data_IF_326200033685
#
_entry.id   IF_326200033685
#
_cell.length_a   1.000
_cell.length_b   1.000
_cell.length_c   1.000
_cell.angle_alpha   90.00
_cell.angle_beta   90.00
_cell.angle_gamma   90.00
#
_symmetry.space_group_name_H-M   'P 1'
#
loop_
_entity.id
_entity.type
_entity.pdbx_description
1 polymer ?
#
# COMPACT_ATOMS: atom_id res chain seq x y z
N UNK A 1 -27.90 16.31 -1.21
CA UNK A 1 -27.04 16.07 0.28
C UNK A 1 -25.77 16.43 -0.31
N UNK A 2 -24.75 16.96 0.58
CA UNK A 2 -23.87 18.22 -0.17
C UNK A 2 -22.65 17.04 -1.13
N UNK A 3 -22.60 15.91 -0.70
CA UNK A 3 -21.85 15.02 -1.55
C UNK A 3 -22.52 14.62 -2.79
N UNK A 4 -21.55 14.51 -3.46
CA UNK A 4 -22.39 13.77 -4.97
C UNK A 4 -21.33 12.84 -5.54
N UNK A 5 -20.46 12.83 -5.14
CA UNK A 5 -19.10 11.25 -5.94
C UNK A 5 -18.83 11.22 -4.01
N UNK A 6 -18.89 9.84 -3.90
CA UNK A 6 -18.21 9.22 -2.83
C UNK A 6 -17.73 7.73 -3.22
N UNK A 7 -16.70 7.81 -2.87
CA UNK A 7 -15.25 6.46 -2.76
C UNK A 7 -15.38 6.31 -1.49
N UNK A 8 -15.54 4.59 -0.55
CA UNK A 8 -15.80 4.46 0.60
C UNK A 8 -14.71 3.34 0.43
N UNK A 9 -13.58 3.13 1.05
CA UNK A 9 -12.66 1.94 0.81
C UNK A 9 -12.70 1.24 2.18
N UNK A 10 -12.44 -0.26 1.94
CA UNK A 10 -12.94 -0.59 3.08
C UNK A 10 -12.07 -2.29 2.81
N UNK A 11 -11.78 -2.83 4.32
CA UNK A 11 -11.04 -4.12 4.33
C UNK A 11 -12.39 -5.13 3.90
N UNK A 12 -11.79 -6.82 3.35
CA UNK A 12 -12.74 -8.33 3.32
C UNK A 12 -13.36 -7.90 5.06
N UNK A 13 -14.63 -8.19 4.84
CA UNK A 13 -15.85 -8.48 5.71
C UNK A 13 -15.39 -7.50 6.90
N UNK A 14 -15.74 -6.36 6.29
CA UNK A 14 -15.72 -5.20 7.43
C UNK A 14 -17.21 -4.84 7.00
N UNK A 15 -17.99 -5.13 6.56
CA UNK A 15 -19.74 -5.29 6.09
C UNK A 15 -20.14 -3.81 4.99
N UNK A 16 -18.94 -3.47 4.36
CA UNK A 16 -19.11 -2.38 3.25
C UNK A 16 -20.26 -2.77 2.62
N UNK A 17 -20.51 -3.56 1.98
CA UNK A 17 -21.59 -3.85 1.34
C UNK A 17 -22.82 -4.15 1.76
N UNK A 18 -22.66 -4.87 2.79
CA UNK A 18 -24.48 -4.92 3.50
C UNK A 18 -24.61 -2.92 3.53
N UNK A 19 -23.66 -1.88 4.18
CA UNK A 19 -23.82 -0.57 4.21
C UNK A 19 -24.50 -0.18 2.56
N UNK A 20 -23.67 -0.08 1.81
CA UNK A 20 -23.59 0.31 -0.01
C UNK A 20 -24.56 -0.14 -0.87
N UNK A 21 -25.01 -1.39 -0.65
CA UNK A 21 -25.86 -2.63 -1.57
C UNK A 21 -27.00 -2.79 -1.09
N UNK A 22 -27.47 -2.76 0.80
CA UNK A 22 -28.22 -3.43 0.53
C UNK A 22 -29.04 -2.21 1.54
N UNK A 23 -28.59 -1.36 2.77
CA UNK A 23 -29.05 -0.50 3.42
C UNK A 23 -29.07 0.81 2.80
N UNK A 24 -28.46 1.64 2.07
CA UNK A 24 -28.50 2.66 1.29
C UNK A 24 -29.77 2.91 0.33
N UNK A 25 -29.35 1.91 -0.74
CA UNK A 25 -30.56 2.09 -1.59
C UNK A 25 -31.89 1.80 -0.84
N UNK A 26 -32.35 1.02 0.03
CA UNK A 26 -33.52 0.83 0.37
C UNK A 26 -34.01 2.36 1.22
N UNK A 27 -32.91 2.82 2.24
CA UNK A 27 -32.69 4.22 2.95
C UNK A 27 -33.03 5.63 1.92
N UNK A 28 -32.48 5.37 0.41
CA UNK A 28 -32.11 6.31 -0.54
C UNK A 28 -33.68 6.34 -0.64
N UNK A 29 -34.45 5.20 -1.21
CA UNK A 29 -35.77 4.93 -1.97
C UNK A 29 -36.85 5.36 -1.14
N UNK A 30 -36.69 4.97 0.85
CA UNK A 30 -37.44 5.80 1.85
C UNK A 30 -37.68 6.99 1.57
N UNK A 31 -36.56 7.61 1.68
CA UNK A 31 -36.43 9.01 1.22
C UNK A 31 -37.23 9.93 -0.19
N UNK A 32 -36.92 8.99 -0.55
CA UNK A 32 -36.82 9.58 -2.01
C UNK A 32 -37.60 8.49 -2.83
N UNK A 33 -39.03 8.10 -3.14
CA UNK A 33 -39.68 6.77 -3.64
C UNK A 33 -39.43 7.05 -4.77
N UNK A 34 -39.06 8.06 -5.74
CA UNK A 34 -38.91 8.69 -7.23
C UNK A 34 -37.73 8.14 -7.95
N UNK A 35 -36.83 7.86 -6.70
CA UNK A 35 -35.27 7.85 -7.17
C UNK A 35 -35.31 6.58 -8.25
N UNK A 36 -33.86 6.66 -9.07
CA UNK A 36 -33.88 5.59 -9.66
C UNK A 36 -32.58 5.24 -9.66
N UNK A 37 -32.11 4.19 -9.70
CA UNK A 37 -30.57 3.38 -8.96
C UNK A 37 -30.37 2.50 -9.62
N UNK A 38 -29.42 2.59 -9.94
CA UNK A 38 -28.53 1.45 -11.02
C UNK A 38 -27.10 1.21 -9.42
N UNK A 39 -27.51 -0.30 -9.20
CA UNK A 39 -26.30 -1.15 -8.78
C UNK A 39 -25.67 -1.93 -9.43
N UNK A 40 -24.37 -1.70 -9.02
CA UNK A 40 -23.39 -2.74 -10.05
C UNK A 40 -22.27 -3.20 -8.19
N UNK A 41 -21.94 -4.87 -8.76
CA UNK A 41 -21.29 -5.40 -8.20
C UNK A 41 -20.07 -6.06 -9.43
N UNK A 42 -19.10 -6.89 -8.85
CA UNK A 42 -17.77 -7.50 -9.92
C UNK A 42 -19.43 -8.12 -10.54
N UNK A 43 -20.12 -9.17 -9.95
CA UNK A 43 -20.43 -10.43 -10.80
C UNK A 43 -22.86 -9.86 -10.96
N UNK A 44 -23.21 -10.35 -12.02
CA UNK A 44 -24.66 -10.01 -12.12
C UNK A 44 -25.28 -10.57 -10.97
N UNK A 45 -24.95 -11.98 -10.65
CA UNK A 45 -25.25 -12.43 -9.72
C UNK A 45 -25.16 -11.78 -7.99
N UNK A 46 -24.73 -11.32 -7.78
CA UNK A 46 -24.28 -10.57 -6.70
C UNK A 46 -25.25 -9.21 -6.24
N UNK A 47 -24.94 -8.64 -7.65
CA UNK A 47 -26.02 -7.47 -7.55
C UNK A 47 -27.47 -7.64 -7.10
N UNK A 48 -27.86 -9.17 -8.02
CA UNK A 48 -29.32 -9.62 -7.90
C UNK A 48 -29.39 -9.78 -6.80
N UNK A 49 -28.62 -10.67 -5.60
CA UNK A 49 -28.75 -11.08 -4.32
C UNK A 49 -28.66 -9.46 -3.68
N UNK A 50 -28.11 -8.54 -3.85
CA UNK A 50 -28.56 -7.31 -2.92
C UNK A 50 -29.86 -6.60 -3.03
N UNK A 51 -30.12 -6.73 -4.79
CA UNK A 51 -31.40 -6.34 -5.33
C UNK A 51 -33.03 -6.75 -4.35
N UNK A 52 -32.40 -8.63 -4.12
CA UNK A 52 -33.74 -8.95 -3.27
C UNK A 52 -33.58 -8.87 -2.37
N UNK A 53 -32.07 -8.52 -1.37
CA UNK A 53 -32.42 -8.00 0.26
C UNK A 53 -33.08 -6.58 0.48
N UNK A 54 -32.60 -5.93 -0.61
CA UNK A 54 -33.10 -4.41 -0.41
C UNK A 54 -34.70 -4.57 -0.83
N UNK A 55 -35.07 -5.24 -1.56
CA UNK A 55 -36.40 -5.73 -1.62
C UNK A 55 -37.29 -5.99 -1.13
N UNK A 56 -36.79 -6.89 0.12
CA UNK A 56 -37.96 -7.74 1.06
C UNK A 56 -37.38 -6.45 2.07
N UNK A 57 -36.46 -6.19 2.64
CA UNK A 57 -36.69 -4.52 3.35
C UNK A 57 -37.60 -4.31 3.25
N UNK A 58 -37.66 -3.53 2.01
CA UNK A 58 -38.82 -2.37 1.58
C UNK A 58 -39.96 -3.02 2.00
N UNK A 59 -40.49 -4.16 1.79
CA UNK A 59 -41.99 -4.79 1.70
C UNK A 59 -42.13 -5.67 3.09
N UNK A 60 -40.69 -4.62 3.94
CA UNK A 60 -41.11 -5.31 5.36
C UNK A 60 -42.26 -4.49 6.31
N UNK A 61 -42.76 -4.90 7.09
CA UNK A 61 -43.72 -4.07 8.23
C UNK A 61 -42.69 -3.06 9.01
N UNK A 62 -41.59 -3.28 9.34
CA UNK A 62 -40.38 -2.00 10.10
C UNK A 62 -40.73 -1.56 8.66
N UNK A 63 -40.11 -1.75 7.96
CA UNK A 63 -39.82 -0.72 7.20
C UNK A 63 -41.20 0.29 6.77
N UNK A 64 -41.96 -0.22 6.75
CA UNK A 64 -43.31 0.22 6.48
C UNK A 64 -43.84 1.62 7.55
N UNK A 65 -43.43 1.05 8.57
CA UNK A 65 -43.68 2.00 10.08
C UNK A 65 -42.65 3.17 9.81
N UNK A 66 -41.67 2.91 9.52
CA UNK A 66 -40.53 4.14 8.96
C UNK A 66 -40.82 5.33 7.85
N UNK A 67 -40.91 4.33 6.61
CA UNK A 67 -41.19 5.55 5.53
C UNK A 67 -42.54 4.51 4.90
N UNK A 68 -43.32 5.83 3.51
CA UNK A 68 -44.50 5.29 3.11
C UNK A 68 -44.27 4.85 1.63
N UNK A 69 -42.92 4.07 1.21
CA UNK A 69 -42.41 3.67 -0.16
C UNK A 69 -43.22 2.41 0.08
N UNK A 70 -43.78 1.85 -0.94
CA UNK A 70 -44.35 0.43 -1.58
C UNK A 70 -43.92 0.08 -2.60
N UNK A 71 -43.64 -1.10 -3.00
CA UNK A 71 -43.23 -1.51 -4.18
C UNK A 71 -44.38 -1.68 -5.03
N UNK A 72 -44.61 -1.69 -6.08
CA UNK A 72 -45.55 -1.86 -7.69
C UNK A 72 -45.75 -2.90 -7.26
N UNK A 73 -47.28 -3.38 -7.29
CA UNK A 73 -47.67 -5.22 -7.09
C UNK A 73 -46.99 -6.19 -8.43
N UNK A 74 -46.46 -5.77 -9.88
CA UNK A 74 -46.75 -6.67 -10.82
C UNK A 74 -44.89 -6.42 -10.82
N UNK A 75 -44.23 -5.86 -9.82
CA UNK A 75 -42.90 -5.85 -9.90
C UNK A 75 -42.01 -6.98 -9.12
N UNK A 76 -41.83 -8.25 -9.96
CA UNK A 76 -41.49 -9.45 -8.81
C UNK A 76 -39.75 -9.88 -9.25
N UNK A 77 -39.15 -9.31 -9.94
CA UNK A 77 -38.12 -9.54 -10.59
C UNK A 77 -37.12 -8.79 -9.39
N UNK A 78 -36.02 -10.05 -8.86
CA UNK A 78 -34.66 -9.88 -7.89
C UNK A 78 -34.09 -8.51 -7.82
N UNK A 79 -33.52 -8.58 -9.31
CA UNK A 79 -32.14 -7.57 -9.65
C UNK A 79 -33.29 -6.25 -10.19
N UNK A 80 -34.77 -6.74 -10.25
CA UNK A 80 -35.30 -5.34 -10.95
C UNK A 80 -36.89 -4.86 -10.47
N UNK A 81 -37.42 -3.53 -10.02
CA UNK A 81 -38.18 -3.83 -9.13
C UNK A 81 -38.36 -2.18 -8.91
N UNK A 82 -39.64 -1.90 -9.01
CA UNK A 82 -39.96 -0.81 -9.12
C UNK A 82 -41.00 0.04 -7.86
N UNK A 83 -41.05 1.11 -7.58
CA UNK A 83 -41.99 1.63 -6.64
C UNK A 83 -43.06 1.94 -6.98
N UNK A 84 -44.28 1.88 -6.29
CA UNK A 84 -45.38 2.33 -6.62
C UNK A 84 -45.52 3.94 -6.99
N UNK A 85 -44.78 5.03 -6.79
CA UNK A 85 -43.84 6.43 -6.93
C UNK A 85 -43.39 6.36 -7.98
N UNK A 86 -42.75 5.33 -8.88
CA UNK A 86 -42.56 5.16 -10.42
C UNK A 86 -40.70 5.71 -10.04
N UNK A 87 -40.11 5.14 -8.78
CA UNK A 87 -38.40 4.96 -8.59
C UNK A 87 -38.62 3.64 -9.11
N UNK A 88 -37.18 2.98 -9.71
CA UNK A 88 -36.27 1.90 -9.98
C UNK A 88 -35.08 1.62 -9.79
N UNK A 89 -35.48 0.29 -9.61
CA UNK A 89 -33.64 -0.11 -8.92
C UNK A 89 -33.70 -1.25 -9.85
N UNK A 90 -32.23 -1.20 -10.27
CA UNK A 90 -31.60 -1.93 -11.13
C UNK A 90 -30.05 -2.53 -11.56
N UNK A 91 -30.50 -4.03 -10.71
CA UNK A 91 -28.83 -5.11 -10.42
C UNK A 91 -28.16 -4.82 -11.94
N UNK A 92 -26.54 -4.75 -11.98
CA UNK A 92 -26.00 -5.05 -13.19
C UNK A 92 -24.62 -5.64 -12.58
N UNK A 93 -23.95 -6.30 -13.35
CA UNK A 93 -22.45 -6.62 -12.93
C UNK A 93 -21.71 -6.27 -13.47
N UNK A 94 -20.44 -5.70 -13.42
CA UNK A 94 -19.22 -5.24 -14.66
C UNK A 94 -19.14 -5.74 -15.53
N UNK A 95 -19.44 -5.03 -16.67
CA UNK A 95 -19.78 -5.31 -18.80
C UNK A 95 -20.96 -5.91 -18.62
N UNK A 96 -22.36 -5.54 -17.51
CA UNK A 96 -23.11 -5.94 -18.03
C UNK A 96 -24.01 -4.80 -18.59
N UNK A 97 -25.01 -5.24 -19.92
CA UNK A 97 -26.11 -4.19 -20.01
C UNK A 97 -26.72 -3.36 -19.43
N UNK A 98 -26.31 -2.21 -19.45
CA UNK A 98 -27.16 -0.89 -18.72
C UNK A 98 -27.69 -0.40 -19.71
N UNK A 99 -27.81 -0.05 -21.16
CA UNK A 99 -28.45 0.47 -21.96
C UNK A 99 -30.02 0.99 -21.62
N UNK A 100 -30.41 2.21 -22.26
CA UNK A 100 -31.50 2.89 -22.41
C UNK A 100 -31.91 3.10 -20.77
N UNK A 101 -31.08 3.05 -19.34
CA UNK A 101 -31.54 3.81 -18.53
C UNK A 101 -30.70 4.77 -17.82
N UNK A 102 -31.70 5.57 -17.47
CA UNK A 102 -31.27 6.93 -16.35
C UNK A 102 -31.46 6.38 -14.95
N UNK A 103 -30.28 6.91 -14.35
CA UNK A 103 -29.84 7.11 -12.80
C UNK A 103 -29.84 8.18 -11.66
N UNK A 104 -30.64 8.09 -10.93
CA UNK A 104 -30.36 9.43 -9.94
C UNK A 104 -29.18 9.68 -9.10
N UNK A 105 -28.98 7.87 -8.74
CA UNK A 105 -28.01 7.23 -7.71
C UNK A 105 -27.25 5.94 -8.90
N UNK A 106 -25.86 5.76 -8.71
CA UNK A 106 -25.07 5.05 -9.36
C UNK A 106 -24.32 4.16 -7.90
N UNK A 107 -24.42 2.63 -7.92
CA UNK A 107 -23.63 2.91 -6.38
C UNK A 107 -23.00 1.44 -7.17
N UNK A 108 -22.01 1.29 -7.25
CA UNK A 108 -21.02 -0.05 -7.89
C UNK A 108 -19.77 -0.27 -6.16
N UNK A 109 -20.41 -1.56 -6.21
CA UNK A 109 -19.76 -2.49 -4.82
C UNK A 109 -18.79 -3.25 -5.04
N UNK A 110 -17.41 -3.07 -4.94
CA UNK A 110 -16.81 -4.02 -5.27
C UNK A 110 -16.30 -4.39 -6.85
N UNK A 111 -16.32 -3.66 -7.77
CA UNK A 111 -15.80 -3.77 -9.04
C UNK A 111 -14.98 -4.77 -9.65
N UNK A 112 -14.00 -5.36 -8.74
CA UNK A 112 -12.60 -6.00 -8.99
C UNK A 112 -13.22 -7.18 -8.64
N UNK A 113 -12.33 -8.46 -8.58
CA UNK A 113 -12.36 -9.61 -8.14
C UNK A 113 -10.54 -10.10 -7.82
N UNK A 114 -10.63 -11.18 -6.78
CA UNK A 114 -8.91 -10.90 -7.25
C UNK A 114 -8.64 -11.94 -8.47
N UNK A 115 -9.15 -12.55 -9.40
CA UNK A 115 -8.30 -12.58 -10.49
C UNK A 115 -8.11 -11.38 -11.20
N UNK A 116 -8.54 -10.19 -11.09
CA UNK A 116 -8.83 -9.03 -11.89
C UNK A 116 -7.31 -8.71 -11.95
N UNK A 117 -6.73 -8.49 -10.10
CA UNK A 117 -5.74 -8.22 -9.69
C UNK A 117 -4.29 -9.05 -10.25
N UNK A 118 -4.58 -10.19 -10.91
CA UNK A 118 -3.62 -10.88 -11.78
C UNK A 118 -3.68 -10.50 -12.76
N UNK A 119 -4.31 -9.23 -13.61
CA UNK A 119 -4.96 -9.43 -15.28
C UNK A 119 -3.88 -7.70 -15.38
N UNK A 120 -3.13 -7.54 -16.08
CA UNK A 120 -2.48 -6.01 -16.13
C UNK A 120 -3.59 -5.34 -17.31
N UNK A 121 -4.27 -5.84 -17.85
CA UNK A 121 -6.22 -5.32 -18.72
C UNK A 121 -6.72 -4.77 -17.81
N UNK A 122 -7.46 -5.84 -16.42
CA UNK A 122 -8.78 -5.64 -16.04
C UNK A 122 -8.99 -4.33 -15.12
N UNK A 123 -8.16 -3.32 -15.12
CA UNK A 123 -8.51 -2.15 -14.27
C UNK A 123 -8.70 -1.08 -15.35
N UNK A 124 -7.83 -1.44 -16.39
CA UNK A 124 -7.85 -0.46 -17.73
C UNK A 124 -9.77 -0.68 -18.70
N UNK A 125 -9.28 -2.26 -18.27
CA UNK A 125 -11.03 -2.08 -18.75
C UNK A 125 -12.38 -2.03 -17.68
N UNK A 126 -12.25 -2.15 -16.59
CA UNK A 126 -13.09 -1.82 -15.34
C UNK A 126 -13.39 -0.22 -15.25
N UNK A 127 -12.07 0.59 -15.75
CA UNK A 127 -12.24 1.88 -15.89
C UNK A 127 -13.14 2.60 -17.43
N UNK A 128 -12.54 1.87 -18.49
CA UNK A 128 -13.51 2.07 -19.37
C UNK A 128 -14.95 1.81 -19.63
N UNK A 129 -15.36 0.89 -19.04
CA UNK A 129 -16.37 0.37 -19.06
C UNK A 129 -17.30 1.20 -18.29
N UNK A 130 -16.87 1.61 -16.68
CA UNK A 130 -17.23 2.93 -16.10
C UNK A 130 -17.82 4.05 -16.79
N UNK A 131 -16.39 4.35 -17.91
CA UNK A 131 -16.71 5.64 -18.65
C UNK A 131 -17.90 5.70 -19.51
N UNK A 132 -17.62 4.74 -20.42
CA UNK A 132 -18.44 4.24 -21.25
C UNK A 132 -20.10 3.69 -21.39
N UNK A 133 -20.11 3.32 -19.59
CA UNK A 133 -21.24 3.01 -19.48
C UNK A 133 -21.94 3.50 -18.81
N UNK A 134 -21.71 3.15 -17.19
CA UNK A 134 -22.49 3.43 -16.02
C UNK A 134 -22.32 5.08 -15.75
N UNK A 135 -21.41 5.91 -16.12
CA UNK A 135 -21.20 7.46 -15.76
C UNK A 135 -22.11 8.16 -16.44
N UNK A 136 -22.20 7.23 -18.18
CA UNK A 136 -22.95 7.77 -18.92
C UNK A 136 -24.62 7.54 -18.80
N UNK A 137 -25.26 7.26 -17.88
CA UNK A 137 -26.59 6.80 -17.46
C UNK A 137 -27.12 7.25 -16.00
N UNK A 138 -25.60 8.97 -15.60
CA UNK A 138 -26.26 9.47 -14.61
C UNK A 138 -27.60 10.68 -15.76
N UNK A 139 -28.18 11.31 -14.48
CA UNK A 139 -29.33 12.03 -15.11
C UNK A 139 -28.22 13.36 -13.99
N UNK A 140 -28.87 14.92 -14.61
CA UNK A 140 -28.29 15.95 -14.33
C UNK A 140 -28.39 15.99 -12.62
N UNK A 141 -27.01 16.00 -11.56
CA UNK A 141 -27.19 16.24 -10.10
C UNK A 141 -27.56 14.77 -9.20
N UNK A 142 -26.76 13.86 -10.63
CA UNK A 142 -26.88 12.34 -9.47
C UNK A 142 -25.86 12.14 -9.00
N UNK A 143 -25.84 10.71 -8.12
CA UNK A 143 -24.88 10.97 -7.31
C UNK A 143 -24.09 9.54 -7.93
N UNK A 144 -23.17 9.47 -7.39
CA UNK A 144 -22.00 8.34 -7.60
C UNK A 144 -21.40 7.71 -5.82
N UNK A 145 -21.60 6.29 -5.79
CA UNK A 145 -21.52 5.76 -4.49
C UNK A 145 -20.31 4.84 -4.80
N UNK A 146 -18.57 4.73 -5.28
CA UNK A 146 -18.12 4.08 -5.10
C UNK A 146 -17.75 2.91 -3.91
N UNK A 147 -17.42 1.75 -3.22
CA UNK A 147 -17.10 1.01 -2.78
C UNK A 147 -16.64 -0.29 -2.75
N UNK A 148 -15.44 0.06 -2.22
CA UNK A 148 -14.21 -1.50 -2.81
C UNK A 148 -13.68 -1.57 -1.60
N UNK A 149 -13.10 -2.58 -1.91
CA UNK A 149 -11.14 -3.14 -1.16
C UNK A 149 -10.60 -2.60 -2.09
N UNK A 150 -9.20 -1.82 -1.96
CA UNK A 150 -8.44 -1.47 -3.09
C UNK A 150 -7.16 -2.74 -2.97
N UNK A 151 -7.01 -2.59 -4.40
CA UNK A 151 -6.28 -3.92 -4.88
C UNK A 151 -4.62 -3.26 -5.47
N UNK A 152 -5.13 -2.01 -6.33
CA UNK A 152 -3.56 -1.78 -6.85
C UNK A 152 -3.64 0.06 -6.75
N UNK A 153 -2.94 1.01 -7.04
CA UNK A 153 -2.89 2.36 -6.97
C UNK A 153 -3.44 2.50 -8.79
N UNK A 154 -3.60 0.82 -9.64
CA UNK A 154 -4.71 1.48 -10.76
C UNK A 154 -5.98 0.31 -10.61
N UNK A 155 -6.33 0.48 -9.74
CA UNK A 155 -7.92 -0.21 -9.44
C UNK A 155 -8.15 1.14 -9.48
N UNK A 156 -10.20 1.23 -10.23
CA UNK A 156 -10.85 2.24 -9.98
C UNK A 156 -10.57 2.95 -9.40
N UNK A 157 -10.36 3.09 -8.11
CA UNK A 157 -10.57 4.11 -6.67
C UNK A 157 -9.44 5.19 -7.64
N UNK A 158 -8.14 4.31 -7.68
CA UNK A 158 -6.73 4.80 -7.54
C UNK A 158 -6.45 5.60 -9.32
N UNK A 159 -7.52 4.93 -10.31
CA UNK A 159 -7.91 6.13 -11.21
C UNK A 159 -8.63 7.05 -11.22
N UNK A 160 -9.58 6.70 -10.45
CA UNK A 160 -10.35 7.93 -10.28
C UNK A 160 -9.94 9.29 -9.55
N UNK A 161 -9.48 8.57 -8.41
CA UNK A 161 -8.20 9.59 -7.21
C UNK A 161 -7.55 10.37 -8.39
N UNK A 162 -6.84 9.68 -9.58
CA UNK A 162 -5.41 10.66 -10.45
C UNK A 162 -6.03 11.35 -11.06
N UNK A 163 -7.62 11.37 -11.80
CA UNK A 163 -8.13 11.90 -12.36
C UNK A 163 -8.64 13.07 -11.90
N UNK A 164 -8.96 13.46 -10.68
CA UNK A 164 -9.88 14.18 -10.38
C UNK A 164 -8.68 15.57 -10.16
N UNK A 165 -7.67 15.12 -10.24
CA UNK A 165 -6.42 16.21 -10.46
C UNK A 165 -6.84 17.23 -11.25
N UNK A 166 -7.48 16.88 -12.81
CA UNK A 166 -7.77 17.37 -13.91
C UNK A 166 -8.59 18.36 -13.74
N UNK A 167 -8.43 19.78 -14.36
CA UNK A 167 -9.44 20.81 -14.65
C UNK A 167 -10.85 20.32 -14.93
N UNK A 168 -11.51 20.57 -14.35
CA UNK A 168 -13.23 20.26 -15.03
C UNK A 168 -13.35 18.62 -14.23
N UNK A 169 -12.72 17.65 -14.12
CA UNK A 169 -12.87 16.19 -13.41
C UNK A 169 -14.14 16.23 -12.60
N UNK A 170 -14.55 14.74 -12.12
CA UNK A 170 -15.45 14.74 -10.79
C UNK A 170 -14.61 15.27 -10.16
N UNK A 171 -15.31 15.58 -8.77
CA UNK A 171 -14.64 15.56 -7.59
C UNK A 171 -14.75 14.80 -6.34
N UNK A 172 -14.21 14.02 -5.81
CA UNK A 172 -14.24 12.93 -4.91
C UNK A 172 -14.05 12.83 -3.72
N UNK A 173 -15.26 12.80 -2.72
CA UNK A 173 -14.84 12.58 -1.09
C UNK A 173 -14.67 11.28 -0.95
N UNK A 174 -13.59 10.79 -0.19
CA UNK A 174 -12.74 9.99 -0.41
C UNK A 174 -12.62 9.84 1.53
N UNK A 175 -13.15 8.30 1.64
CA UNK A 175 -13.34 7.69 3.06
C UNK A 175 -12.91 6.75 2.79
N UNK A 176 -11.81 6.33 4.11
CA UNK A 176 -10.21 5.48 3.98
C UNK A 176 -10.75 4.78 5.25
N UNK A 177 -11.25 2.90 5.60
CA UNK A 177 -11.05 2.65 6.90
C UNK A 177 -10.12 1.87 6.75
N UNK A 178 -8.66 1.70 7.05
CA UNK A 178 -7.93 0.49 7.02
C UNK A 178 -8.44 -0.29 8.48
N UNK A 179 -7.58 -2.17 8.14
CA UNK A 179 -7.80 -2.58 9.07
C UNK A 179 -7.80 -2.15 10.31
N UNK A 180 -6.56 -1.46 10.54
CA UNK A 180 -5.95 -1.24 12.09
C UNK A 180 -5.66 0.86 11.91
N UNK A 181 -5.85 1.10 13.05
CA UNK A 181 -5.97 2.20 12.87
C UNK A 181 -4.65 2.78 13.93
N UNK A 182 -4.17 3.81 14.20
CA UNK A 182 -2.87 4.58 14.74
C UNK A 182 -1.88 3.79 14.72
N UNK A 183 -1.74 2.72 13.24
CA UNK A 183 -0.09 1.85 12.68
C UNK A 183 0.84 1.90 13.26
N UNK A 184 1.33 1.25 13.60
CA UNK A 184 2.89 1.79 14.03
C UNK A 184 2.96 2.51 15.14
N UNK A 185 1.58 2.90 16.26
CA UNK A 185 2.00 3.29 17.28
C UNK A 185 1.64 2.50 18.99
N UNK A 186 1.78 2.98 19.76
CA UNK A 186 1.09 2.41 21.30
C UNK A 186 -0.08 2.06 20.97
N UNK A 187 -0.86 3.66 20.52
CA UNK A 187 -2.42 3.57 20.12
C UNK A 187 -2.92 2.20 19.10
N UNK A 188 -2.40 1.64 18.77
CA UNK A 188 -2.76 0.55 17.54
C UNK A 188 -4.00 -0.26 17.80
N UNK A 189 -5.28 -0.45 16.84
CA UNK A 189 -6.24 -1.30 17.30
C UNK A 189 -6.88 -1.52 15.89
N UNK A 190 -7.87 -2.41 16.23
CA UNK A 190 -8.81 -2.35 14.90
C UNK A 190 -9.47 -1.53 14.74
N UNK A 191 -9.86 -1.07 13.62
CA UNK A 191 -10.99 -0.27 13.23
C UNK A 191 -12.56 -0.94 13.75
N UNK A 192 -12.69 -2.18 14.11
CA UNK A 192 -14.07 -2.62 14.31
C UNK A 192 -13.67 -3.65 16.09
N UNK A 193 -13.13 -3.22 16.92
CA UNK A 193 -12.58 -4.04 17.84
C UNK A 193 -13.39 -5.42 18.44
N UNK A 194 -15.14 -4.97 18.30
CA UNK A 194 -15.91 -5.48 18.87
C UNK A 194 -16.19 -6.88 17.86
N UNK A 195 -15.71 -6.91 16.54
CA UNK A 195 -15.77 -8.28 15.36
C UNK A 195 -14.47 -7.98 15.12
N UNK A 196 -13.47 -7.77 14.80
CA UNK A 196 -11.97 -8.16 14.15
C UNK A 196 -11.25 -8.20 15.79
N UNK A 197 -10.81 -8.67 16.29
CA UNK A 197 -9.29 -8.98 17.47
C UNK A 197 -8.12 -9.07 16.61
N UNK A 198 -7.36 -8.32 17.27
CA UNK A 198 -6.11 -7.91 17.33
C UNK A 198 -5.00 -9.34 16.46
N UNK A 199 -5.73 -10.57 17.72
CA UNK A 199 -4.96 -11.61 17.75
C UNK A 199 -5.08 -12.00 15.76
N UNK A 200 -6.31 -12.00 15.48
CA UNK A 200 -7.20 -12.26 14.21
C UNK A 200 -6.36 -11.47 13.42
N UNK A 201 -6.26 -10.38 13.44
CA UNK A 201 -5.65 -9.75 12.34
C UNK A 201 -4.10 -9.73 11.87
N UNK A 202 -3.52 -10.15 13.51
CA UNK A 202 -1.93 -10.72 13.22
C UNK A 202 -1.83 -11.86 12.64
N UNK A 203 -2.89 -12.81 12.52
CA UNK A 203 -2.78 -14.31 11.87
C UNK A 203 -3.23 -13.93 10.25
N UNK A 204 -3.90 -12.92 10.02
CA UNK A 204 -4.36 -13.02 8.61
C UNK A 204 -2.85 -12.20 7.50
N UNK A 205 -2.29 -11.19 8.78
CA UNK A 205 -1.64 -10.60 8.36
C UNK A 205 -0.32 -11.22 7.58
N UNK A 206 -0.21 -12.14 8.88
CA UNK A 206 0.56 -13.49 8.96
C UNK A 206 1.03 -14.22 7.74
N UNK A 207 -0.64 -14.61 7.29
CA UNK A 207 -0.96 -15.42 5.78
C UNK A 207 -0.70 -14.63 4.55
N UNK A 208 -0.45 -13.05 4.75
CA UNK A 208 -1.01 -12.24 3.45
C UNK A 208 0.14 -11.86 2.86
N UNK A 209 0.65 -11.90 1.58
CA UNK A 209 2.34 -10.95 1.31
C UNK A 209 1.58 -9.64 1.81
N UNK A 210 2.82 -9.45 1.63
CA UNK A 210 3.22 -8.01 2.49
C UNK A 210 2.51 -6.41 1.65
N UNK A 211 2.70 -6.50 0.20
CA UNK A 211 1.80 -5.75 -0.97
C UNK A 211 0.03 -5.87 -0.62
N UNK A 212 -0.30 -7.23 -0.23
CA UNK A 212 -1.67 -7.61 -0.51
C UNK A 212 -2.11 -7.14 0.87
N UNK A 213 -1.77 -7.36 2.05
CA UNK A 213 -2.17 -6.75 3.30
C UNK A 213 -2.06 -5.30 3.03
N UNK A 214 -0.93 -4.40 3.00
CA UNK A 214 -1.21 -3.16 2.38
C UNK A 214 -1.90 -2.77 1.42
N UNK A 215 -2.39 -3.21 0.70
CA UNK A 215 -3.88 -2.82 -0.65
C UNK A 215 -4.90 -2.80 0.62
N UNK A 216 -5.18 -4.21 0.76
CA UNK A 216 -6.61 -4.99 0.85
C UNK A 216 -7.08 -4.60 2.55
N UNK A 217 -6.09 -5.06 3.32
CA UNK A 217 -6.26 -4.83 4.95
C UNK A 217 -6.13 -2.82 4.92
N UNK A 218 -5.04 -2.81 4.60
CA UNK A 218 -5.00 -1.22 5.16
C UNK A 218 -5.11 -0.26 3.83
N UNK A 219 -5.30 -0.01 3.18
CA UNK A 219 -6.41 0.31 2.05
C UNK A 219 -4.94 1.23 1.31
N UNK A 220 -3.60 0.64 1.18
CA UNK A 220 -2.85 1.33 0.68
C UNK A 220 -2.11 0.69 -0.01
N UNK A 221 -2.61 0.39 -1.02
CA UNK A 221 -2.26 -0.12 -2.59
C UNK A 221 -0.58 0.13 -2.88
N UNK A 222 0.59 -0.45 -2.82
CA UNK A 222 1.95 0.10 -3.88
C UNK A 222 2.01 0.41 -5.27
N UNK A 223 2.84 0.47 -5.77
CA UNK A 223 2.97 0.68 -7.25
C UNK A 223 4.39 0.59 -7.68
N UNK A 224 4.86 -0.63 -8.26
CA UNK A 224 6.00 -1.37 -8.68
C UNK A 224 6.48 -0.03 -10.23
N UNK A 225 5.30 0.27 -10.51
CA UNK A 225 5.49 1.02 -12.07
C UNK A 225 6.60 1.92 -11.54
N UNK A 226 7.68 2.00 -12.50
CA UNK A 226 8.65 3.08 -12.27
C UNK A 226 9.73 2.80 -11.03
N UNK A 227 9.25 1.80 -10.35
CA UNK A 227 10.33 1.04 -9.30
C UNK A 227 11.85 1.44 -10.45
N UNK A 228 13.06 1.80 -9.01
CA UNK A 228 14.66 1.77 -9.15
C UNK A 228 15.03 0.56 -8.57
N UNK A 229 14.73 -0.25 -8.23
CA UNK A 229 14.74 -1.49 -7.29
C UNK A 229 13.70 -2.14 -7.34
N UNK A 230 13.65 -3.27 -8.72
CA UNK A 230 12.74 -4.32 -8.61
C UNK A 230 12.65 -5.47 -7.91
N UNK A 231 11.29 -5.89 -7.35
CA UNK A 231 11.13 -6.66 -6.61
C UNK A 231 12.05 -8.54 -7.30
N UNK A 232 11.77 -8.22 -8.32
CA UNK A 232 12.61 -9.41 -9.26
C UNK A 232 13.51 -9.60 -9.56
N UNK A 233 14.71 -8.72 -8.59
CA UNK A 233 16.18 -8.31 -8.91
C UNK A 233 16.69 -8.95 -7.43
N UNK A 234 15.90 -9.21 -6.57
CA UNK A 234 16.13 -9.73 -5.11
C UNK A 234 16.43 -11.05 -5.27
N UNK A 235 17.59 -11.60 -4.53
CA UNK A 235 18.17 -12.97 -4.46
C UNK A 235 17.31 -13.49 -3.57
N UNK A 236 16.63 -15.14 -3.61
CA UNK A 236 16.17 -15.59 -2.15
C UNK A 236 16.87 -16.36 -1.60
N UNK A 237 17.20 -16.11 -0.61
CA UNK A 237 17.46 -17.20 0.36
C UNK A 237 16.33 -17.92 0.97
N UNK A 238 16.62 -19.12 0.80
CA UNK A 238 15.56 -20.50 1.12
C UNK A 238 15.96 -21.35 2.04
N UNK A 239 17.23 -21.17 3.06
CA UNK A 239 17.45 -21.91 3.82
C UNK A 239 17.01 -21.44 5.08
N UNK A 240 16.90 -22.18 6.30
CA UNK A 240 16.61 -21.77 7.51
C UNK A 240 18.01 -21.42 8.67
N UNK A 241 18.81 -21.47 7.72
CA UNK A 241 20.41 -20.79 8.50
C UNK A 241 20.61 -19.32 7.63
N UNK A 242 21.66 -18.87 8.16
CA UNK A 242 22.45 -17.81 7.86
C UNK A 242 23.43 -18.09 6.95
N UNK A 243 23.90 -17.77 6.49
CA UNK A 243 25.43 -18.25 5.64
C UNK A 243 26.71 -18.23 6.34
N UNK A 244 27.60 -18.31 6.32
CA UNK A 244 28.87 -17.44 7.11
C UNK A 244 29.47 -16.39 6.45
N UNK A 245 29.01 -15.45 7.49
CA UNK A 245 29.32 -14.07 7.44
C UNK A 245 30.96 -13.74 7.30
N UNK A 246 31.35 -12.88 6.50
CA UNK A 246 32.45 -12.33 6.52
C UNK A 246 32.27 -10.66 7.03
N UNK A 247 31.37 -10.04 7.20
CA UNK A 247 31.41 -8.98 7.60
C UNK A 247 29.81 -8.39 7.76
N UNK A 248 29.29 -7.76 9.04
CA UNK A 248 28.07 -7.18 9.05
C UNK A 248 28.14 -5.99 9.61
N UNK A 249 27.17 -5.47 8.87
CA UNK A 249 26.72 -4.00 9.36
C UNK A 249 25.45 -3.47 9.46
N UNK A 250 25.42 -2.94 10.23
CA UNK A 250 23.98 -2.08 10.27
C UNK A 250 23.53 -0.62 10.01
N UNK A 251 22.48 -0.41 9.89
CA UNK A 251 22.31 1.39 9.16
C UNK A 251 20.90 1.73 9.65
N UNK A 252 20.84 3.01 10.04
CA UNK A 252 19.88 3.45 10.95
C UNK A 252 19.79 4.88 10.03
N UNK A 253 18.19 4.99 10.04
CA UNK A 253 17.52 5.67 9.08
C UNK A 253 16.91 5.95 10.69
N UNK A 254 16.52 7.59 11.14
CA UNK A 254 16.20 7.70 12.43
C UNK A 254 15.42 9.15 12.55
N UNK A 255 14.09 8.75 13.09
CA UNK A 255 12.88 10.19 13.45
C UNK A 255 13.07 10.40 14.04
N UNK A 256 12.37 11.46 14.70
CA UNK A 256 11.87 12.24 16.19
C UNK A 256 10.68 12.54 16.27
N UNK A 257 10.28 11.75 17.33
CA UNK A 257 9.06 11.76 17.63
C UNK A 257 8.73 12.97 18.47
N UNK A 258 8.33 14.41 17.67
CA UNK A 258 7.87 15.40 18.48
C UNK A 258 6.28 15.79 18.35
N UNK A 259 5.92 15.12 17.49
CA UNK A 259 4.19 14.74 17.43
C UNK A 259 3.49 13.23 17.28
N UNK A 260 2.26 13.11 17.30
CA UNK A 260 1.59 11.77 16.72
C UNK A 260 1.59 11.37 15.46
N UNK A 261 2.22 12.36 14.39
CA UNK A 261 1.92 11.79 13.16
C UNK A 261 3.31 12.02 12.96
N UNK A 262 4.85 11.66 13.63
CA UNK A 262 6.09 11.39 13.54
C UNK A 262 6.27 10.63 12.33
N UNK A 263 7.50 10.31 11.47
CA UNK A 263 8.04 9.27 10.96
C UNK A 263 8.80 8.51 11.33
N UNK A 264 8.67 6.60 11.14
CA UNK A 264 9.44 5.97 11.29
C UNK A 264 10.70 5.86 11.71
N UNK A 265 11.55 5.14 12.29
CA UNK A 265 12.71 4.92 12.29
C UNK A 265 12.69 3.89 11.72
N UNK A 266 13.72 3.33 10.92
CA UNK A 266 14.18 1.90 10.43
C UNK A 266 15.31 1.36 10.96
N UNK A 267 15.90 0.57 11.17
CA UNK A 267 16.94 0.03 11.17
C UNK A 267 17.32 -1.03 10.13
N UNK A 268 18.13 -1.29 9.32
CA UNK A 268 18.73 -3.02 8.38
C UNK A 268 20.08 -3.31 8.80
N UNK A 269 20.00 -4.66 9.28
CA UNK A 269 20.99 -5.24 9.10
C UNK A 269 21.58 -6.46 8.12
N UNK A 270 22.78 -6.22 7.76
CA UNK A 270 23.52 -6.83 6.47
C UNK A 270 24.40 -7.71 6.75
N UNK A 271 25.05 -8.85 5.94
CA UNK A 271 25.77 -9.48 6.08
C UNK A 271 26.89 -9.59 4.66
N UNK A 272 27.92 -9.40 4.71
CA UNK A 272 28.43 -10.11 3.84
C UNK A 272 28.82 -11.33 3.76
N UNK A 273 28.69 -12.17 2.38
CA UNK A 273 29.10 -13.86 2.39
C UNK A 273 29.34 -13.74 0.62
N UNK A 274 30.25 -15.29 0.89
CA UNK A 274 30.31 -16.18 -0.60
C UNK A 274 29.64 -16.87 -0.89
N UNK A 275 28.56 -17.08 -1.63
CA UNK A 275 27.49 -17.79 -2.18
C UNK A 275 28.46 -19.20 -2.62
N UNK A 276 29.37 -18.80 -3.48
CA UNK A 276 31.04 -19.95 -3.45
C UNK A 276 32.04 -19.81 -3.22
N UNK A 277 33.21 -20.54 -3.04
CA UNK A 277 34.78 -20.29 -3.32
C UNK A 277 34.78 -19.09 -4.23
N UNK A 278 34.32 -19.56 -5.37
CA UNK A 278 34.79 -18.83 -6.45
C UNK A 278 34.40 -17.24 -7.10
N UNK A 279 32.91 -17.35 -6.55
CA UNK A 279 31.66 -16.42 -6.25
C UNK A 279 32.59 -15.19 -5.85
N UNK A 280 32.14 -13.57 -6.63
CA UNK A 280 32.24 -12.66 -5.75
C UNK A 280 31.00 -12.22 -4.33
N UNK A 281 31.95 -11.84 -2.90
CA UNK A 281 30.71 -10.84 -2.52
C UNK A 281 29.84 -10.33 -2.15
N UNK A 282 29.02 -11.37 -1.85
CA UNK A 282 27.49 -10.74 -2.02
C UNK A 282 27.07 -10.57 -0.52
N UNK A 283 25.66 -9.81 -0.43
CA UNK A 283 25.29 -8.86 0.96
C UNK A 283 23.89 -9.62 0.68
N UNK A 284 23.33 -9.88 1.95
CA UNK A 284 22.46 -10.84 2.64
C UNK A 284 21.44 -9.99 3.71
N UNK A 285 20.30 -9.26 3.55
CA UNK A 285 19.20 -8.81 3.87
C UNK A 285 19.39 -10.16 5.97
N UNK A 286 19.81 -9.56 7.00
CA UNK A 286 19.74 -10.31 7.93
C UNK A 286 18.39 -9.96 8.78
N UNK A 287 18.46 -8.85 9.27
CA UNK A 287 17.32 -8.19 9.68
C UNK A 287 16.61 -6.55 9.33
N UNK A 288 15.35 -6.55 9.87
CA UNK A 288 14.93 -5.20 9.21
C UNK A 288 13.66 -4.94 10.67
N UNK A 289 14.56 -3.51 11.16
CA UNK A 289 12.93 -3.00 11.90
C UNK A 289 12.55 -1.89 11.36
N UNK A 290 10.79 -1.47 11.87
CA UNK A 290 10.54 -0.19 11.01
C UNK A 290 9.81 0.00 12.14
N UNK A 291 10.00 0.78 13.53
CA UNK A 291 8.98 1.15 14.25
C UNK A 291 8.88 2.83 14.47
N UNK A 292 7.85 3.32 15.41
CA UNK A 292 7.60 4.81 15.60
C UNK A 292 8.15 4.87 16.94
N UNK A 293 9.61 4.77 17.35
CA UNK A 293 9.78 5.11 18.61
C UNK A 293 10.15 6.07 19.33
N UNK A 294 10.23 6.50 20.50
CA UNK A 294 10.94 7.64 20.96
C UNK A 294 12.23 7.45 21.44
N UNK A 295 12.85 8.54 21.64
CA UNK A 295 14.44 8.26 21.32
C UNK A 295 15.48 7.12 22.25
N UNK A 296 14.82 7.23 23.84
CA UNK A 296 14.64 6.08 24.94
C UNK A 296 14.48 4.79 24.42
N UNK A 297 13.76 4.35 23.51
CA UNK A 297 13.08 3.33 23.13
C UNK A 297 14.01 2.62 21.93
N UNK A 298 14.24 4.06 21.09
CA UNK A 298 15.58 3.63 19.78
C UNK A 298 16.61 3.42 20.25
N UNK A 299 17.15 3.86 21.29
CA UNK A 299 18.30 4.04 22.35
C UNK A 299 18.30 2.07 22.58
N UNK A 300 17.15 1.64 23.11
CA UNK A 300 17.39 0.51 23.65
C UNK A 300 17.71 -0.48 22.84
N UNK A 301 16.62 -0.05 21.73
CA UNK A 301 16.39 -1.11 20.35
C UNK A 301 17.68 -0.99 19.63
N UNK A 302 18.49 0.00 19.75
CA UNK A 302 19.96 -0.07 18.35
C UNK A 302 20.83 -1.05 19.54
N UNK A 303 20.62 -0.99 21.22
CA UNK A 303 21.78 -1.78 21.88
C UNK A 303 21.59 -2.66 21.65
N UNK A 304 20.17 -3.51 22.15
CA UNK A 304 19.71 -4.91 21.53
C UNK A 304 20.10 -5.68 20.41
N UNK A 305 20.23 -4.86 19.08
CA UNK A 305 20.55 -5.18 17.72
C UNK A 305 21.87 -5.35 17.53
N UNK A 306 22.97 -4.11 17.94
CA UNK A 306 24.21 -4.41 18.22
C UNK A 306 24.75 -5.05 18.95
N UNK A 307 24.09 -5.71 20.15
CA UNK A 307 24.68 -6.77 21.20
C UNK A 307 24.54 -8.07 20.45
N UNK A 308 23.27 -8.28 19.49
CA UNK A 308 22.40 -9.60 19.18
C UNK A 308 23.29 -9.73 17.87
N UNK A 309 23.54 -9.15 16.86
CA UNK A 309 24.28 -9.03 15.34
C UNK A 309 25.65 -8.79 15.53
N UNK A 310 26.37 -8.19 16.70
CA UNK A 310 27.81 -8.02 16.75
C UNK A 310 28.77 -7.22 15.71
N UNK A 311 27.80 -6.61 14.95
CA UNK A 311 28.44 -5.93 13.44
C UNK A 311 29.34 -4.67 14.11
N UNK A 312 30.95 -4.95 13.27
CA UNK A 312 31.95 -4.52 12.94
C UNK A 312 31.96 -2.69 12.34
N UNK A 313 30.80 -2.37 12.19
CA UNK A 313 30.44 -1.11 12.25
C UNK A 313 28.51 -0.61 12.01
N UNK A 314 28.21 0.38 12.63
CA UNK A 314 26.97 1.02 12.72
C UNK A 314 27.25 2.57 11.54
N UNK A 315 26.00 2.59 10.91
CA UNK A 315 25.95 3.76 10.29
C UNK A 315 24.53 4.78 10.48
N UNK A 316 24.53 5.64 10.76
CA UNK A 316 23.29 6.80 11.27
C UNK A 316 23.43 7.81 10.41
N UNK A 317 22.54 7.86 9.91
CA UNK A 317 22.17 9.02 9.04
C UNK A 317 21.90 10.57 9.79
N UNK A 318 23.06 11.73 9.54
CA UNK A 318 23.31 12.36 9.86
C UNK A 318 21.86 13.47 9.70
N UNK A 319 20.72 13.24 10.66
CA UNK A 319 19.46 13.91 10.71
C UNK A 319 19.68 15.10 12.29
N UNK A 320 18.82 15.81 12.11
CA UNK A 320 18.24 15.98 13.40
C UNK A 320 17.90 15.03 14.70
N UNK A 321 17.35 14.04 14.32
CA UNK A 321 17.21 12.38 14.99
C UNK A 321 18.46 11.91 15.58
N UNK A 322 19.32 11.68 14.09
CA UNK A 322 20.66 10.64 14.62
C UNK A 322 22.17 11.30 15.12
N UNK A 323 22.14 12.55 15.07
CA UNK A 323 23.24 13.21 16.35
C UNK A 323 23.20 12.92 17.66
N UNK A 324 21.78 12.49 18.91
CA UNK A 324 21.78 12.11 19.51
C UNK A 324 21.81 10.60 19.84
N UNK A 325 21.88 10.04 18.96
CA UNK A 325 22.04 8.49 18.97
C UNK A 325 23.67 8.53 18.32
N UNK A 326 23.95 8.96 17.49
CA UNK A 326 25.63 8.85 17.53
C UNK A 326 26.42 9.21 18.53
N UNK A 327 26.12 9.56 19.27
CA UNK A 327 26.65 10.63 20.56
C UNK A 327 26.41 9.90 22.32
N UNK A 328 25.58 8.78 21.80
CA UNK A 328 24.62 8.06 22.98
C UNK A 328 25.79 6.29 22.70
N UNK A 329 25.72 6.51 21.72
CA UNK A 329 26.29 4.73 20.76
C UNK A 329 27.92 4.74 20.91
N UNK A 330 28.05 5.89 20.58
CA UNK A 330 30.06 6.33 20.67
C UNK A 330 30.59 6.10 22.18
N UNK A 331 30.02 7.17 23.27
CA UNK A 331 29.87 6.86 24.78
C UNK A 331 29.71 5.47 25.27
N UNK A 332 29.30 4.27 24.29
CA UNK A 332 29.12 2.95 24.67
C UNK A 332 30.28 1.90 24.16
N UNK A 333 31.04 2.82 23.38
CA UNK A 333 32.46 2.64 22.53
C UNK A 333 31.90 1.43 21.24
N UNK A 334 30.86 1.99 20.83
CA UNK A 334 30.11 1.20 19.52
C UNK A 334 30.93 1.86 18.36
N UNK A 335 31.34 0.95 17.56
CA UNK A 335 31.88 2.41 16.29
C UNK A 335 30.70 2.97 15.55
N UNK A 336 30.17 4.24 15.70
CA UNK A 336 29.43 4.64 14.53
C UNK A 336 30.00 5.32 13.98
N UNK A 337 29.47 5.34 12.50
CA UNK A 337 29.70 6.13 11.26
C UNK A 337 28.46 6.82 11.28
N UNK A 338 28.93 8.05 10.61
CA UNK A 338 27.60 9.30 10.15
C UNK A 338 27.31 9.24 9.02
N UNK A 339 26.58 8.89 8.12
CA UNK A 339 25.94 9.40 6.61
C UNK A 339 25.59 10.75 6.76
N UNK A 340 25.84 11.49 5.92
CA UNK A 340 25.39 12.89 5.90
C UNK A 340 25.18 13.08 3.99
N UNK A 341 23.81 12.99 3.72
CA UNK A 341 23.61 13.58 2.08
C UNK A 341 24.16 14.77 1.81
N UNK A 342 25.05 14.91 1.39
CA UNK A 342 25.39 15.96 0.09
C UNK A 342 24.49 16.99 -1.02
N UNK A 343 24.44 18.04 -0.81
CA UNK A 343 23.98 18.47 -2.13
C UNK A 343 24.17 18.45 -3.04
N UNK A 344 23.36 17.40 -3.81
CA UNK A 344 23.47 16.96 -5.76
C UNK A 344 23.17 15.35 -5.17
N UNK A 345 23.37 14.63 -3.84
CA UNK A 345 23.07 12.98 -3.70
C UNK A 345 21.84 13.20 -3.09
N UNK A 346 20.56 13.24 -3.96
CA UNK A 346 19.11 13.29 -4.19
C UNK A 346 18.87 12.03 -3.55
N UNK A 347 17.89 11.29 -2.76
CA UNK A 347 17.69 9.84 -2.52
C UNK A 347 17.73 8.99 -3.95
N UNK A 348 16.88 9.86 -4.70
CA UNK A 348 16.90 8.92 -6.04
C UNK A 348 18.52 8.59 -6.90
N UNK A 349 19.16 9.26 -6.34
CA UNK A 349 20.71 8.92 -6.97
C UNK A 349 21.07 8.27 -6.12
N UNK A 350 20.96 8.50 -4.97
CA UNK A 350 21.51 7.13 -4.18
C UNK A 350 20.70 5.66 -4.60
N UNK A 351 19.64 5.57 -4.85
CA UNK A 351 19.20 4.08 -4.81
C UNK A 351 19.62 3.89 -6.14
N UNK A 352 19.78 4.65 -7.21
CA UNK A 352 19.89 4.36 -8.46
C UNK A 352 21.26 3.63 -8.78
N UNK A 353 22.48 4.30 -7.32
CA UNK A 353 23.59 4.33 -7.46
C UNK A 353 23.26 2.34 -7.19
N UNK A 354 22.61 2.01 -6.18
CA UNK A 354 23.05 0.70 -5.44
C UNK A 354 21.76 0.04 -6.43
N UNK A 355 21.16 0.21 -7.13
CA UNK A 355 20.44 -0.62 -8.16
C UNK A 355 21.05 -1.68 -9.42
N UNK A 356 22.07 -1.23 -9.50
CA UNK A 356 22.60 -2.38 -10.34
C UNK A 356 23.43 -3.52 -10.02
N UNK A 357 23.70 -3.51 -8.06
CA UNK A 357 24.27 -4.62 -7.04
C UNK A 357 22.89 -5.41 -7.79
N UNK A 358 21.28 -5.18 -7.07
CA UNK A 358 20.29 -5.77 -6.73
C UNK A 358 20.02 -6.45 -8.57
N UNK A 359 20.55 -5.77 -9.32
CA UNK A 359 19.97 -6.01 -10.97
C UNK A 359 20.85 -7.72 -11.56
N UNK A 360 22.34 -7.16 -11.00
CA UNK A 360 23.51 -7.93 -10.97
C UNK A 360 23.16 -9.53 -10.09
N UNK A 361 22.32 -9.21 -9.03
CA UNK A 361 21.88 -10.66 -8.36
C UNK A 361 22.24 -10.81 -7.19
N UNK A 362 23.12 -9.75 -6.94
CA UNK A 362 24.62 -9.92 -5.83
C UNK A 362 23.54 -9.55 -4.20
N UNK A 363 22.49 -8.89 -4.34
CA UNK A 363 21.92 -9.03 -3.29
C UNK A 363 20.26 -9.63 -3.27
N UNK A 364 20.75 -10.37 -1.57
CA UNK A 364 19.99 -11.50 -0.98
C UNK A 364 18.88 -11.17 0.06
N UNK A 365 17.73 -11.69 0.27
CA UNK A 365 16.92 -11.53 1.01
C UNK A 365 16.36 -12.77 1.37
N UNK A 366 16.03 -13.41 2.77
CA UNK A 366 15.84 -14.16 3.37
C UNK A 366 14.08 -14.32 2.96
N UNK A 367 13.50 -16.02 3.21
CA UNK A 367 11.93 -15.74 2.74
C UNK A 367 11.35 -15.66 4.66
N UNK A 368 11.27 -14.42 5.27
CA UNK A 368 11.04 -14.06 6.15
C UNK A 368 10.55 -12.52 5.82
N UNK A 369 9.68 -12.65 6.95
CA UNK A 369 8.54 -10.87 6.78
C UNK A 369 9.58 -9.54 6.91
N UNK A 370 10.26 -9.54 7.89
CA UNK A 370 10.86 -8.45 7.51
C UNK A 370 11.74 -7.87 6.65
N UNK A 371 11.96 -8.79 5.40
CA UNK A 371 12.75 -8.85 4.77
C UNK A 371 11.60 -8.78 3.16
N UNK A 372 10.50 -9.14 3.12
CA UNK A 372 9.16 -8.19 2.59
C UNK A 372 8.97 -7.41 2.73
N UNK A 373 9.38 -6.84 3.78
CA UNK A 373 8.71 -5.36 4.47
C UNK A 373 9.65 -4.38 3.44
N UNK A 374 11.08 -4.66 3.26
CA UNK A 374 12.62 -3.86 2.66
C UNK A 374 11.80 -4.31 1.17
N UNK A 375 11.49 -5.15 0.72
CA UNK A 375 11.40 -5.61 -0.82
C UNK A 375 10.31 -4.57 -1.42
N UNK A 376 8.77 -4.62 -0.38
CA UNK A 376 7.66 -4.10 -0.81
C UNK A 376 8.10 -2.24 -0.71
N UNK A 377 8.67 -1.94 0.26
CA UNK A 377 9.18 -0.95 -0.07
C UNK A 377 10.00 0.13 -0.83
N UNK A 378 11.17 -1.00 -0.99
CA UNK A 378 12.25 -0.99 -2.44
C UNK A 378 11.18 -0.52 -3.71
N UNK A 379 9.68 -1.63 -3.76
CA UNK A 379 9.56 -2.21 -4.88
C UNK A 379 8.58 -0.84 -5.44
N UNK A 380 7.88 -0.03 -4.19
CA UNK A 380 7.29 1.15 -4.40
C UNK A 380 7.71 2.49 -4.06
N UNK A 381 8.80 2.45 -4.50
CA UNK A 381 9.94 3.66 -4.27
C UNK A 381 10.46 3.83 -5.39
N UNK A 382 10.06 5.61 -6.36
CA UNK A 382 9.77 6.91 -5.43
C UNK A 382 8.16 7.60 -4.89
N UNK A 383 6.84 6.22 -5.47
CA UNK A 383 5.75 6.56 -5.41
C UNK A 383 5.08 6.07 -4.09
N UNK A 384 6.12 5.49 -3.19
CA UNK A 384 5.92 4.63 -2.15
C UNK A 384 4.93 5.36 -0.96
N UNK A 385 4.68 5.63 -0.16
CA UNK A 385 4.38 6.82 0.95
C UNK A 385 5.08 6.55 2.26
N UNK A 386 6.22 5.32 2.48
CA UNK A 386 7.34 5.70 2.86
C UNK A 386 8.12 5.16 2.51
N UNK A 387 9.59 5.72 2.99
CA UNK A 387 11.30 5.60 2.06
C UNK A 387 12.07 5.24 3.26
N UNK A 388 11.45 5.09 4.05
CA UNK A 388 12.70 4.60 6.32
C UNK A 388 13.68 3.16 5.51
N UNK A 389 12.63 2.45 4.91
CA UNK A 389 13.68 1.09 4.89
C UNK A 389 14.68 1.35 3.70
N UNK A 390 13.91 1.56 2.71
CA UNK A 390 14.97 2.39 1.55
C UNK A 390 16.15 3.16 1.71
N UNK A 391 16.17 4.38 2.79
CA UNK A 391 17.13 4.99 3.03
C UNK A 391 18.06 4.20 3.89
N UNK A 392 17.85 3.62 5.31
CA UNK A 392 18.46 2.33 5.78
C UNK A 392 19.45 1.51 5.24
N UNK A 393 18.58 0.77 3.64
CA UNK A 393 19.14 -0.06 3.02
C UNK A 393 20.23 0.66 2.10
N UNK A 394 20.02 1.83 1.32
CA UNK A 394 20.93 2.28 0.88
C UNK A 394 22.38 2.39 1.46
N UNK A 395 22.24 3.31 2.74
CA UNK A 395 23.40 3.44 3.32
C UNK A 395 24.14 2.62 3.44
N UNK A 396 23.39 1.35 3.99
CA UNK A 396 24.49 0.09 3.88
C UNK A 396 24.93 -0.33 2.85
N UNK A 397 24.33 -0.86 1.48
CA UNK A 397 24.34 -1.17 0.66
C UNK A 397 25.68 -0.54 -0.76
N UNK A 398 25.89 1.36 0.10
CA UNK A 398 26.62 2.30 -0.23
C UNK A 398 28.18 1.82 0.41
N UNK A 399 27.63 2.31 1.60
CA UNK A 399 29.45 1.33 2.63
C UNK A 399 30.08 0.09 2.37
N UNK A 400 29.14 -1.03 1.64
CA UNK A 400 29.68 -2.07 1.64
C UNK A 400 30.31 -1.61 0.10
N UNK A 401 29.72 -1.28 -0.88
CA UNK A 401 30.67 -0.71 -1.99
C UNK A 401 31.77 0.07 -1.85
N UNK A 402 31.95 1.09 -1.12
CA UNK A 402 32.75 1.71 -0.88
C UNK A 402 33.84 1.22 0.01
N UNK A 403 33.34 0.51 0.88
CA UNK A 403 34.47 -0.58 1.42
C UNK A 403 34.88 -1.69 1.00
N UNK A 404 34.80 -1.39 -0.63
CA UNK A 404 35.66 -2.39 -1.49
C UNK A 404 35.30 -4.32 -1.12
N UNK A 405 34.43 -4.37 -0.18
CA UNK A 405 33.53 -5.41 0.26
C UNK A 405 33.05 -6.22 -0.84
N UNK A 406 32.52 -5.65 -1.95
CA UNK A 406 31.37 -5.82 -3.31
C UNK A 406 31.97 -4.85 -4.28
N UNK A 407 32.74 -5.29 -5.72
CA UNK A 407 32.60 -4.58 -6.50
C UNK A 407 31.92 -5.13 -7.71
N UNK A 408 31.30 -4.20 -7.93
CA UNK A 408 30.73 -3.99 -9.36
C UNK A 408 31.58 -3.73 -10.99
N UNK A 409 31.14 -4.77 -11.95
CA UNK A 409 32.71 -4.23 -13.19
C UNK A 409 32.52 -3.35 -13.16
N UNK A 410 31.32 -2.21 -13.27
CA UNK A 410 31.19 -0.73 -13.52
C UNK A 410 32.11 -0.20 -12.45
N UNK A 411 32.98 -0.54 -11.12
CA UNK A 411 33.92 -0.28 -10.84
C UNK A 411 35.36 0.09 -11.18
N UNK A 412 35.16 -1.15 -11.68
CA UNK A 412 36.85 -1.27 -12.99
C UNK A 412 37.07 -0.52 -13.97
N UNK A 413 35.93 0.42 -14.34
CA UNK A 413 35.96 1.62 -15.30
C UNK A 413 37.10 2.31 -14.96
N UNK A 414 38.60 1.78 -15.34
CA UNK A 414 40.02 2.58 -14.84
C UNK A 414 39.65 4.31 -15.32
N UNK A 415 39.20 4.96 -14.20
CA UNK A 415 39.95 6.84 -14.35
C UNK A 415 41.53 6.30 -15.56
N UNK A 416 41.18 6.93 -16.42
CA UNK A 416 42.19 7.18 -17.64
C UNK A 416 42.93 8.47 -16.88
N UNK A 417 44.16 8.12 -15.98
CA UNK A 417 44.69 9.07 -15.71
C UNK A 417 45.20 10.17 -16.93
N UNK A 418 44.79 11.19 -16.50
CA UNK A 418 45.14 12.17 -17.85
C UNK A 418 46.51 12.85 -16.67
N UNK A 419 47.79 12.46 -17.57
CA UNK A 419 49.33 12.41 -17.52
C UNK A 419 49.18 13.99 -17.21
N UNK A 420 49.60 14.25 -15.57
CA UNK A 420 49.88 16.12 -15.55
C UNK A 420 50.95 16.16 -16.10
N UNK A 421 50.85 16.77 -16.59
CA UNK A 421 52.10 17.41 -17.30
C UNK A 421 52.78 18.37 -16.35
N UNK A 422 53.90 18.09 -16.06
CA UNK A 422 54.75 18.33 -15.11
C UNK A 422 55.53 20.03 -15.85
N UNK A 423 54.89 21.28 -15.37
CA UNK A 423 55.86 22.24 -16.03
C UNK A 423 56.78 22.45 -14.96
N UNK A 424 58.27 22.85 -15.78
CA UNK A 424 59.44 23.34 -14.97
C UNK A 424 59.10 24.75 -15.25
N UNK A 425 59.53 24.98 -13.95
CA UNK A 425 59.82 26.33 -13.60
C UNK A 425 61.15 26.89 -13.52
#
# INVERSE_FOLDING_TARGET
GKINRLIVNMPPRHTKSEFASFLLPAWMVGRDPKLKIIQVTHTGELAVRFGRKAKHLIDSEEYSKIFKTTLQEDSKAAGRWETAQGGEYFAAGVGGAITGRGADLLIIDDPHSEQDAMSKDAFDNAYEWYTSGPRQRLQPGAKIVLVMTRWSKKDLTGILMQNQGKVKGDQWDVVEFPALLDHGTKKERPVWPEYWKMDELEKVKATLPVGKWNAQWMQKPTSEEGALIKREWWRRWKEDWIPQLHHVIQSYDTAFLKKETADFSAITTWGVFYPNEDSPANLILLDAIKERMEFPELRRRALEQYKYWNPESVIVEQKASGTPLTHELRQMDIPVSTFTPSRGNDKHVRVNSCAPLFESGMIWAPEQRFAEEVIEECAAFPHGDHDDLVDAMTMAVMRFRQGGFISHPEDYVEEKSTPRKRVYY
#
